data_IF_234495766555
#
_entry.id   IF_234495766555
#
_cell.length_a   1.000
_cell.length_b   1.000
_cell.length_c   1.000
_cell.angle_alpha   90.00
_cell.angle_beta   90.00
_cell.angle_gamma   90.00
#
_symmetry.space_group_name_H-M   'P 1'
#
loop_
_entity.id
_entity.type
_entity.pdbx_description
1 polymer ?
#
# COMPACT_ATOMS: atom_id res chain seq x y z
N UNK A 1 10.43 15.01 -3.32
CA UNK A 1 8.88 14.53 -3.09
C UNK A 1 8.22 14.56 -2.21
N UNK A 2 8.46 14.87 -0.47
CA UNK A 2 8.12 14.12 0.66
C UNK A 2 6.88 15.41 1.22
N UNK A 3 6.76 16.22 0.25
CA UNK A 3 5.68 16.84 1.54
C UNK A 3 4.33 17.44 -0.34
N UNK A 4 4.63 17.73 -1.20
CA UNK A 4 3.50 18.02 -2.42
C UNK A 4 2.56 17.12 -2.33
N UNK A 5 1.89 16.00 -1.93
CA UNK A 5 0.82 15.48 -2.51
C UNK A 5 -0.62 15.59 -1.39
N UNK A 6 -0.23 15.91 -0.59
CA UNK A 6 -1.02 16.09 0.61
C UNK A 6 -1.43 17.49 1.24
N UNK A 7 -0.90 18.45 0.68
CA UNK A 7 -1.76 19.99 1.08
C UNK A 7 -2.71 20.39 1.26
N UNK A 8 -3.37 19.85 0.44
CA UNK A 8 -5.10 20.15 0.53
C UNK A 8 -5.67 19.24 1.21
N UNK A 9 -5.33 18.36 1.58
CA UNK A 9 -5.70 17.32 3.40
C UNK A 9 -5.02 17.78 4.19
N UNK A 10 -3.99 18.39 4.69
CA UNK A 10 -3.44 19.20 5.45
C UNK A 10 -4.62 20.50 6.74
N UNK A 11 -4.70 19.95 7.79
CA UNK A 11 -6.17 20.82 8.17
C UNK A 11 -4.75 22.36 8.46
N UNK A 12 -5.91 23.51 8.76
CA UNK A 12 -5.10 24.33 9.15
C UNK A 12 -5.31 24.49 10.57
N UNK A 13 -4.08 25.53 11.09
CA UNK A 13 -3.81 25.46 12.33
C UNK A 13 -4.80 26.00 13.66
N UNK A 14 -6.01 26.09 13.05
CA UNK A 14 -7.35 26.18 14.23
C UNK A 14 -7.76 25.20 13.91
N UNK A 15 -8.15 24.33 12.87
CA UNK A 15 -8.90 22.80 13.15
C UNK A 15 -8.16 22.02 13.73
N UNK A 16 -6.71 21.96 13.83
CA UNK A 16 -5.68 21.03 14.00
C UNK A 16 -5.65 21.59 16.07
N UNK A 17 -5.89 22.63 16.40
CA UNK A 17 -6.22 23.29 17.91
C UNK A 17 -7.61 22.66 17.92
N UNK A 18 -8.55 23.00 17.63
CA UNK A 18 -9.74 22.32 18.13
C UNK A 18 -9.67 20.76 18.17
N UNK A 19 -9.31 19.70 17.27
CA UNK A 19 -9.14 18.75 17.47
C UNK A 19 -8.24 18.16 18.61
N UNK A 20 -7.12 18.95 18.77
CA UNK A 20 -5.79 18.84 20.16
C UNK A 20 -6.58 18.73 20.97
N UNK A 21 -7.52 19.94 21.38
CA UNK A 21 -8.11 20.11 22.83
C UNK A 21 -9.22 18.92 23.66
N UNK A 22 -9.95 18.42 22.61
CA UNK A 22 -11.23 17.44 22.60
C UNK A 22 -10.56 15.84 22.39
N UNK A 23 -9.61 15.64 22.16
CA UNK A 23 -8.61 14.26 21.95
C UNK A 23 -8.00 14.26 22.99
N UNK A 24 -7.88 13.20 24.00
CA UNK A 24 -7.52 12.64 25.21
C UNK A 24 -5.84 12.49 24.67
N UNK A 25 -4.93 12.70 25.41
CA UNK A 25 -3.68 12.63 25.82
C UNK A 25 -2.66 12.32 26.42
N UNK A 26 -1.96 11.20 25.96
CA UNK A 26 -1.52 10.38 27.24
C UNK A 26 0.33 9.99 26.55
N UNK A 27 1.03 10.10 27.65
CA UNK A 27 2.40 8.87 27.06
C UNK A 27 3.15 9.97 25.62
N UNK A 28 2.73 11.16 26.19
CA UNK A 28 3.18 12.26 24.51
C UNK A 28 2.78 11.71 23.34
N UNK A 29 1.60 11.09 23.17
CA UNK A 29 0.54 11.07 21.96
C UNK A 29 -1.19 11.29 21.89
N UNK A 30 -1.46 11.31 21.33
CA UNK A 30 -2.59 11.85 20.98
C UNK A 30 -3.25 10.11 20.89
N UNK A 31 -4.42 9.78 21.76
CA UNK A 31 -5.19 8.57 22.02
C UNK A 31 -6.78 8.98 21.71
N UNK A 32 -7.24 9.18 20.29
CA UNK A 32 -8.51 9.25 19.95
C UNK A 32 -9.34 8.17 20.22
N UNK A 33 -8.73 6.75 20.55
CA UNK A 33 -9.53 5.39 20.89
C UNK A 33 -10.30 5.79 22.24
N UNK A 34 -9.95 6.66 23.35
CA UNK A 34 -10.11 6.57 24.64
C UNK A 34 -11.39 7.66 24.72
N UNK A 35 -11.28 8.36 23.60
CA UNK A 35 -12.36 10.20 23.57
C UNK A 35 -13.72 9.40 23.96
N UNK A 36 -14.21 10.08 25.30
CA UNK A 36 -15.82 10.04 25.33
C UNK A 36 -16.91 9.71 23.76
N UNK A 37 -18.09 9.62 24.86
CA UNK A 37 -19.44 9.86 23.42
C UNK A 37 -18.97 11.26 22.88
N UNK A 38 -19.02 12.48 23.95
CA UNK A 38 -19.32 13.70 23.22
C UNK A 38 -17.94 14.21 22.88
N UNK A 39 -16.43 13.81 23.26
CA UNK A 39 -14.91 14.01 22.68
C UNK A 39 -15.57 13.62 20.84
N UNK A 40 -16.31 12.21 20.43
CA UNK A 40 -16.15 11.77 19.48
C UNK A 40 -17.21 12.70 18.37
N UNK A 41 -18.57 12.72 19.01
CA UNK A 41 -19.04 13.46 18.42
C UNK A 41 -18.48 14.93 17.87
N UNK A 42 -18.02 15.69 18.92
CA UNK A 42 -17.46 16.87 18.56
C UNK A 42 -16.43 16.71 17.34
N UNK A 43 -15.40 15.58 17.56
CA UNK A 43 -14.36 15.17 16.37
C UNK A 43 -14.67 14.99 14.96
N UNK A 44 -15.86 14.35 15.21
CA UNK A 44 -16.52 14.21 13.60
C UNK A 44 -16.92 15.46 13.57
N UNK A 45 -17.64 16.07 14.53
CA UNK A 45 -18.22 17.33 13.55
C UNK A 45 -17.04 18.52 12.86
N UNK A 46 -15.91 18.21 13.69
CA UNK A 46 -14.79 19.56 13.35
C UNK A 46 -13.94 18.59 11.74
N UNK A 47 -13.80 17.32 11.82
CA UNK A 47 -13.15 16.75 10.41
C UNK A 47 -14.33 17.17 9.23
N UNK A 48 -15.69 16.63 9.47
CA UNK A 48 -16.49 16.67 8.30
C UNK A 48 -16.43 18.13 8.06
N UNK A 49 -16.72 19.22 8.72
CA UNK A 49 -16.68 21.03 8.43
C UNK A 49 -15.13 21.49 7.31
N UNK A 50 -14.31 20.38 7.85
CA UNK A 50 -12.96 20.67 7.31
C UNK A 50 -13.20 19.94 6.06
N UNK A 51 -13.73 18.82 6.22
CA UNK A 51 -13.71 18.00 4.58
C UNK A 51 -14.95 18.75 4.02
N UNK A 52 -15.76 19.37 4.12
CA UNK A 52 -17.05 20.06 3.26
C UNK A 52 -16.24 21.18 2.99
N UNK A 53 -15.64 21.98 3.63
CA UNK A 53 -14.83 23.23 3.13
C UNK A 53 -13.71 22.55 1.88
N UNK A 54 -13.29 21.86 2.28
CA UNK A 54 -12.22 21.56 1.19
C UNK A 54 -12.81 20.63 0.08
N UNK A 55 -14.02 20.45 0.12
CA UNK A 55 -14.79 19.79 -0.95
C UNK A 55 -13.95 18.13 -1.11
N UNK A 56 -13.58 17.32 0.25
CA UNK A 56 -12.69 16.61 0.46
C UNK A 56 -14.00 15.20 0.19
N UNK A 57 -14.02 13.64 -0.44
CA UNK A 57 -14.17 12.61 -0.11
C UNK A 57 -14.18 11.71 -0.40
N UNK A 58 -13.27 12.12 1.07
CA UNK A 58 -13.38 10.43 1.72
C UNK A 58 -14.52 9.42 2.25
N UNK A 59 -14.39 7.96 2.24
CA UNK A 59 -15.12 7.37 2.72
C UNK A 59 -15.03 6.74 3.88
N UNK A 60 -13.43 6.43 4.29
CA UNK A 60 -13.12 5.59 5.13
C UNK A 60 -13.21 6.21 6.44
N UNK A 61 -13.31 5.19 7.52
CA UNK A 61 -13.57 5.94 8.83
C UNK A 61 -12.96 5.02 9.77
N UNK A 62 -12.55 5.55 10.72
CA UNK A 62 -12.32 4.66 12.00
C UNK A 62 -13.43 3.90 12.55
N UNK A 63 -13.30 2.91 13.92
CA UNK A 63 -14.35 2.64 14.52
C UNK A 63 -15.13 3.35 14.89
N UNK A 64 -15.30 4.14 15.01
CA UNK A 64 -15.88 5.31 15.81
C UNK A 64 -16.68 6.00 15.02
N UNK A 65 -16.60 6.04 13.48
CA UNK A 65 -17.07 7.09 12.45
C UNK A 65 -16.47 8.16 12.13
N UNK A 66 -15.40 8.59 12.98
CA UNK A 66 -14.55 9.50 12.55
C UNK A 66 -13.72 9.44 11.43
N UNK A 67 -13.55 10.48 10.26
CA UNK A 67 -12.58 10.41 9.24
C UNK A 67 -11.68 10.08 9.67
N UNK A 68 -10.62 9.24 8.98
CA UNK A 68 -9.26 9.05 9.17
C UNK A 68 -8.22 10.35 9.44
N UNK A 69 -7.59 10.57 10.49
CA UNK A 69 -6.85 11.70 11.17
C UNK A 69 -5.28 11.02 11.63
N UNK A 70 -4.43 11.63 11.06
CA UNK A 70 -3.46 11.92 11.30
C UNK A 70 -2.69 13.46 12.09
N UNK A 71 -2.23 12.72 13.64
CA UNK A 71 -2.45 13.66 14.47
C UNK A 71 -0.64 14.34 14.60
N UNK A 72 -0.03 13.57 13.90
CA UNK A 72 1.52 13.47 13.66
C UNK A 72 1.24 14.27 12.50
N UNK A 73 1.11 14.61 11.23
CA UNK A 73 1.02 15.07 9.58
C UNK A 73 -0.15 15.78 10.25
N UNK A 74 -0.81 16.41 10.86
CA UNK A 74 -1.73 17.06 10.84
C UNK A 74 -2.77 17.31 9.87
N UNK A 75 -3.05 16.21 9.03
CA UNK A 75 -3.78 16.08 7.79
C UNK A 75 -5.37 14.92 8.03
N UNK A 76 -6.25 15.26 7.31
CA UNK A 76 -7.31 14.00 7.18
C UNK A 76 -6.86 13.13 6.25
N UNK A 77 -6.44 11.56 6.33
CA UNK A 77 -5.99 10.95 5.97
C UNK A 77 -6.77 10.83 4.54
N UNK A 78 -6.57 10.74 3.22
CA UNK A 78 -6.63 10.15 2.09
C UNK A 78 -7.29 8.44 2.50
N UNK A 79 -8.53 7.78 1.63
CA UNK A 79 -8.59 6.75 1.51
C UNK A 79 -7.03 5.54 1.50
N UNK A 80 -6.96 5.12 2.21
CA UNK A 80 -5.82 3.58 2.32
C UNK A 80 -4.77 4.03 2.54
N UNK A 81 -4.93 5.48 3.12
CA UNK A 81 -3.75 5.95 3.78
C UNK A 81 -2.83 5.84 4.76
N UNK A 82 -1.92 5.33 5.60
CA UNK A 82 -1.41 5.53 6.97
C UNK A 82 -0.32 6.15 7.05
N UNK A 83 0.36 6.28 8.05
CA UNK A 83 1.59 6.77 8.89
C UNK A 83 2.61 6.04 9.18
N UNK A 84 3.67 5.92 8.16
CA UNK A 84 4.18 5.24 8.07
C UNK A 84 5.77 5.87 9.28
N UNK A 85 5.90 5.29 10.54
CA UNK A 85 6.60 6.00 11.67
C UNK A 85 8.38 5.84 11.17
N UNK A 86 8.90 4.64 10.70
CA UNK A 86 10.10 4.55 9.71
C UNK A 86 10.38 5.92 8.76
N UNK A 87 9.46 6.01 8.33
CA UNK A 87 9.44 7.44 6.85
C UNK A 87 9.17 8.66 8.01
N UNK A 88 8.09 8.62 8.72
CA UNK A 88 7.62 9.98 9.66
C UNK A 88 6.64 10.78 8.67
N UNK A 89 6.00 9.92 8.03
CA UNK A 89 4.65 10.87 7.15
C UNK A 89 3.87 9.87 6.45
N UNK A 90 2.81 10.48 6.36
CA UNK A 90 1.58 9.44 5.63
C UNK A 90 1.65 8.84 4.18
N UNK A 91 1.54 7.76 3.82
CA UNK A 91 1.78 7.09 2.25
C UNK A 91 0.32 6.97 1.49
N UNK A 92 0.23 7.83 1.01
CA UNK A 92 -1.42 6.60 0.28
C UNK A 92 -1.14 5.43 0.03
N UNK A 93 -1.92 4.52 -0.09
CA UNK A 93 -2.39 3.33 -0.28
C UNK A 93 -1.59 2.48 0.03
N UNK A 94 -0.72 2.29 1.73
CA UNK A 94 0.68 2.12 2.33
C UNK A 94 -0.09 0.70 2.46
N UNK A 95 0.95 -0.24 1.66
CA UNK A 95 1.19 -1.66 1.47
C UNK A 95 2.26 -1.96 3.04
N UNK A 96 3.30 -1.56 2.77
CA UNK A 96 4.33 -1.44 4.18
C UNK A 96 5.46 -0.53 4.17
N UNK A 97 6.23 -0.71 5.29
CA UNK A 97 7.84 -0.31 4.80
C UNK A 97 8.69 -1.10 4.48
N UNK A 98 9.63 -1.46 4.01
CA UNK A 98 10.46 -2.69 3.33
C UNK A 98 11.74 -1.81 3.63
N UNK A 99 12.50 -2.65 4.48
CA UNK A 99 13.65 -2.46 4.91
C UNK A 99 15.04 -2.72 3.56
N UNK A 100 13.86 -3.61 2.55
CA UNK A 100 15.38 -4.44 1.67
C UNK A 100 15.38 -3.00 0.52
N UNK A 101 14.62 -2.25 0.33
CA UNK A 101 14.04 -0.99 -0.69
C UNK A 101 14.82 0.27 0.27
N UNK A 102 14.57 0.14 1.23
CA UNK A 102 14.33 1.85 2.34
C UNK A 102 13.47 2.35 2.13
N UNK A 103 12.14 2.12 1.81
CA UNK A 103 11.35 3.01 1.37
C UNK A 103 9.80 2.16 1.79
N UNK A 104 8.73 2.57 1.54
CA UNK A 104 7.56 2.20 1.48
C UNK A 104 7.48 1.75 0.21
N UNK A 105 6.39 0.61 0.44
CA UNK A 105 5.78 -0.21 -0.38
C UNK A 105 4.43 0.51 -0.42
N UNK A 106 3.93 1.50 -1.98
CA UNK A 106 2.46 2.53 -1.61
C UNK A 106 2.33 2.64 -2.87
N UNK A 107 0.97 3.34 -3.08
CA UNK A 107 0.20 3.62 -4.41
C UNK A 107 1.29 3.79 -5.68
N UNK A 108 2.37 4.60 -5.35
CA UNK A 108 3.10 5.35 -6.25
C UNK A 108 4.46 4.32 -6.75
N UNK A 109 4.68 3.08 -5.80
CA UNK A 109 5.93 2.12 -6.68
C UNK A 109 5.23 0.53 -6.19
N UNK A 110 4.28 0.29 -6.26
CA UNK A 110 3.68 -1.20 -5.87
C UNK A 110 3.90 -1.95 -6.89
N UNK A 111 3.94 -1.30 -8.13
CA UNK A 111 4.09 -1.85 -9.33
C UNK A 111 5.79 -2.34 -9.63
N UNK A 112 6.25 -1.43 -9.45
CA UNK A 112 7.90 -1.29 -9.37
C UNK A 112 8.08 -2.05 -8.23
N UNK A 113 7.69 -2.52 -7.37
CA UNK A 113 8.31 -3.86 -6.08
C UNK A 113 7.33 -5.06 -6.51
N UNK A 114 6.70 -5.28 -7.25
CA UNK A 114 5.97 -6.64 -7.79
C UNK A 114 7.09 -6.67 -8.99
N UNK A 115 7.20 -6.03 -9.76
CA UNK A 115 8.07 -5.86 -10.90
C UNK A 115 9.75 -6.21 -10.46
N UNK A 116 9.99 -5.90 -9.21
CA UNK A 116 11.35 -5.62 -8.55
C UNK A 116 11.19 -7.81 -8.56
N UNK A 117 10.66 -8.44 -7.57
CA UNK A 117 10.19 -9.86 -7.27
C UNK A 117 10.04 -10.32 -8.24
N UNK A 118 9.17 -10.12 -9.36
CA UNK A 118 8.95 -10.56 -10.20
C UNK A 118 10.51 -11.19 -11.32
N UNK A 119 10.99 -10.14 -11.67
CA UNK A 119 12.53 -10.01 -12.56
C UNK A 119 13.18 -10.72 -11.51
N UNK A 120 13.56 -10.44 -10.27
CA UNK A 120 14.26 -11.40 -8.95
C UNK A 120 14.31 -12.98 -8.95
N UNK A 121 13.00 -13.32 -9.27
CA UNK A 121 12.95 -14.50 -9.49
C UNK A 121 13.79 -15.48 -10.90
N UNK A 122 13.32 -14.78 -12.14
CA UNK A 122 13.70 -14.43 -13.69
C UNK A 122 14.89 -15.00 -13.29
N UNK A 123 15.83 -13.52 -12.91
CA UNK A 123 17.26 -14.23 -12.71
C UNK A 123 17.49 -15.31 -12.10
N UNK A 124 17.33 -15.53 -10.76
CA UNK A 124 17.34 -16.90 -10.27
C UNK A 124 16.68 -17.95 -11.34
N UNK A 125 16.05 -18.33 -11.54
CA UNK A 125 16.00 -19.34 -12.54
C UNK A 125 16.72 -19.33 -13.97
N UNK A 126 16.90 -18.55 -14.41
CA UNK A 126 17.96 -18.00 -15.12
C UNK A 126 19.86 -18.31 -14.52
N UNK A 127 19.56 -17.99 -13.99
CA UNK A 127 21.19 -18.17 -13.53
C UNK A 127 21.16 -20.01 -12.93
N UNK A 128 20.28 -20.42 -12.64
CA UNK A 128 20.17 -21.99 -11.90
C UNK A 128 20.01 -22.86 -13.64
N UNK A 129 19.52 -21.90 -14.22
CA UNK A 129 19.28 -22.68 -15.79
C UNK A 129 20.74 -22.74 -16.61
N UNK A 130 21.21 -21.96 -16.13
CA UNK A 130 22.62 -22.11 -17.22
C UNK A 130 23.92 -22.22 -16.57
N UNK A 131 23.56 -22.57 -15.20
CA UNK A 131 24.65 -23.54 -14.22
C UNK A 131 24.41 -24.73 -14.44
N UNK A 132 23.45 -24.98 -14.84
CA UNK A 132 22.97 -26.63 -14.96
C UNK A 132 24.13 -27.72 -15.39
N UNK A 133 24.70 -27.63 -16.52
CA UNK A 133 25.27 -28.18 -17.27
C UNK A 133 26.75 -27.97 -15.94
N UNK A 134 27.09 -27.00 -16.10
CA UNK A 134 28.66 -26.89 -15.13
C UNK A 134 28.18 -27.56 -13.62
N UNK A 135 26.81 -27.39 -13.17
CA UNK A 135 27.01 -28.21 -12.04
C UNK A 135 27.09 -30.07 -12.07
N UNK A 136 26.34 -30.09 -13.50
CA UNK A 136 26.23 -31.71 -13.98
C UNK A 136 27.81 -32.54 -14.31
N UNK A 137 28.38 -31.35 -14.92
CA UNK A 137 29.76 -31.86 -15.35
C UNK A 137 31.12 -32.14 -13.84
N UNK A 138 30.41 -31.03 -13.23
CA UNK A 138 31.24 -31.16 -11.91
C UNK A 138 31.22 -32.59 -11.02
N UNK A 139 29.99 -33.00 -11.02
CA UNK A 139 29.46 -34.22 -10.07
C UNK A 139 29.47 -35.44 -11.30
N UNK A 140 29.85 -35.07 -12.21
CA UNK A 140 30.08 -36.55 -13.08
C UNK A 140 31.67 -36.66 -12.94
N UNK A 141 32.62 -35.66 -12.95
CA UNK A 141 33.90 -35.61 -13.35
C UNK A 141 34.98 -35.03 -12.44
N UNK A 142 34.41 -35.18 -10.46
CA UNK A 142 34.83 -34.42 -9.27
C UNK A 142 35.56 -35.74 -8.80
N UNK A 143 36.79 -34.93 -8.90
CA UNK A 143 38.15 -35.52 -7.48
C UNK A 143 37.54 -35.28 -6.29
N UNK A 144 36.58 -36.01 -5.38
CA UNK A 144 36.16 -35.58 -4.28
C UNK A 144 36.85 -35.41 -3.31
N UNK A 145 38.56 -35.87 -3.59
CA UNK A 145 39.17 -35.79 -2.28
C UNK A 145 39.98 -34.74 -2.17
N UNK A 146 40.19 -33.93 -3.57
CA UNK A 146 41.02 -32.90 -3.87
C UNK A 146 39.75 -31.34 -4.00
N UNK A 147 38.47 -31.65 -4.62
CA UNK A 147 37.75 -30.57 -5.09
C UNK A 147 36.56 -29.83 -4.32
N UNK A 148 37.19 -30.49 -3.36
CA UNK A 148 35.60 -30.07 -2.03
C UNK A 148 35.52 -28.96 -1.58
N UNK A 149 36.67 -27.59 -2.30
CA UNK A 149 35.87 -26.25 -1.64
C UNK A 149 35.21 -26.14 -3.13
N UNK A 150 35.18 -26.23 -4.31
CA UNK A 150 34.31 -25.79 -5.48
C UNK A 150 32.87 -26.78 -5.28
N UNK A 151 33.17 -27.90 -4.29
CA UNK A 151 31.91 -28.27 -3.84
C UNK A 151 31.36 -27.43 -2.99
N UNK A 152 31.53 -27.22 -1.75
CA UNK A 152 31.15 -25.89 -1.07
C UNK A 152 30.29 -24.71 -1.07
N UNK A 153 31.53 -24.76 -2.34
CA UNK A 153 31.19 -23.09 -3.03
C UNK A 153 29.54 -23.50 -4.36
N UNK A 154 29.86 -24.67 -4.73
CA UNK A 154 28.42 -24.83 -5.59
C UNK A 154 27.28 -25.02 -4.93
N UNK A 155 27.63 -26.12 -3.42
CA UNK A 155 26.39 -26.23 -2.55
C UNK A 155 25.57 -24.77 -1.62
N UNK A 156 27.03 -24.00 -1.49
CA UNK A 156 26.50 -22.53 -0.77
C UNK A 156 25.82 -22.02 -2.12
N UNK A 157 25.99 -21.61 -3.17
CA UNK A 157 25.69 -20.79 -4.37
C UNK A 157 24.64 -21.51 -4.50
N UNK A 158 24.13 -22.90 -4.75
CA UNK A 158 22.57 -22.91 -4.84
C UNK A 158 21.41 -23.13 -3.54
N UNK A 159 22.37 -23.64 -2.65
CA UNK A 159 21.08 -22.93 -1.04
C UNK A 159 20.84 -21.78 -1.26
N UNK A 160 21.83 -20.45 -1.19
CA UNK A 160 21.54 -19.31 -0.95
C UNK A 160 20.59 -19.42 -2.07
N UNK A 161 20.62 -19.66 -3.68
CA UNK A 161 19.88 -18.84 -4.68
C UNK A 161 18.50 -19.55 -4.56
N UNK A 162 18.26 -20.93 -4.09
CA UNK A 162 17.24 -21.18 -3.53
C UNK A 162 16.09 -21.24 -2.55
N UNK A 163 17.50 -20.79 -1.54
CA UNK A 163 16.62 -20.47 -0.36
C UNK A 163 15.90 -18.27 -0.83
N UNK A 164 16.83 -17.71 -0.86
CA UNK A 164 16.50 -16.35 -1.78
C UNK A 164 15.19 -16.59 -2.67
N UNK A 165 15.74 -17.22 -3.60
CA UNK A 165 14.61 -17.69 -4.91
C UNK A 165 12.94 -17.75 -4.79
N UNK A 166 13.16 -18.55 -3.31
CA UNK A 166 11.85 -19.44 -2.67
C UNK A 166 10.98 -18.56 -1.84
N UNK A 167 11.66 -17.89 -1.03
CA UNK A 167 10.98 -17.81 0.23
C UNK A 167 10.86 -15.99 0.19
N UNK A 168 11.99 -15.18 -0.15
CA UNK A 168 11.46 -13.61 -0.23
C UNK A 168 11.03 -13.36 -1.51
N UNK A 169 11.05 -13.90 -2.27
CA UNK A 169 10.98 -13.75 -4.06
C UNK A 169 9.69 -14.18 -4.33
N UNK A 170 9.66 -15.80 -4.04
CA UNK A 170 8.38 -16.71 -4.90
C UNK A 170 7.40 -16.61 -3.95
N UNK A 171 7.34 -16.32 -2.70
CA UNK A 171 6.25 -16.57 -1.66
C UNK A 171 5.62 -14.72 -1.58
N UNK A 172 6.90 -14.55 -1.60
CA UNK A 172 5.93 -12.88 -1.45
C UNK A 172 5.43 -12.34 -2.71
N UNK A 173 6.13 -12.70 -3.81
CA UNK A 173 5.59 -12.66 -5.32
C UNK A 173 3.75 -13.10 -5.16
N UNK A 174 3.78 -14.32 -4.53
CA UNK A 174 2.34 -15.29 -4.74
C UNK A 174 1.70 -14.15 -3.60
N UNK A 175 2.27 -14.17 -2.44
CA UNK A 175 1.24 -13.45 -1.42
C UNK A 175 0.62 -11.84 -2.22
N UNK A 176 1.32 -11.15 -2.90
CA UNK A 176 1.16 -10.40 -3.25
C UNK A 176 0.01 -10.08 -4.40
N UNK A 177 0.05 -11.47 -5.20
CA UNK A 177 -0.49 -12.09 -6.07
C UNK A 177 -2.06 -11.76 -5.74
N UNK A 178 -2.30 -12.93 -4.76
CA UNK A 178 -3.16 -12.52 -3.89
C UNK A 178 -4.24 -11.65 -3.37
N UNK A 179 -3.37 -10.84 -3.09
CA UNK A 179 -3.44 -9.10 -2.53
C UNK A 179 -4.34 -8.50 -3.88
N UNK A 180 -3.54 -8.30 -4.58
CA UNK A 180 -4.01 -7.91 -5.91
C UNK A 180 -5.59 -8.51 -6.37
N UNK A 181 -6.06 -9.77 -6.07
CA UNK A 181 -7.16 -10.34 -6.82
C UNK A 181 -7.93 -9.83 -6.00
N UNK A 182 -8.24 -9.36 -4.70
CA UNK A 182 -8.93 -8.78 -3.68
C UNK A 182 -8.92 -7.53 -3.47
N UNK A 183 -7.91 -7.00 -4.07
CA UNK A 183 -7.35 -5.32 -3.96
C UNK A 183 -7.02 -5.25 -3.08
N UNK A 184 -6.41 -5.33 -1.98
CA UNK A 184 -6.26 -5.11 -0.39
C UNK A 184 -4.72 -4.40 -0.25
N UNK A 185 -4.15 -4.44 0.26
CA UNK A 185 -2.93 -3.95 1.42
C UNK A 185 -2.53 -4.68 2.33
N UNK A 186 -1.13 -4.61 2.36
CA UNK A 186 -0.99 -5.97 3.47
C UNK A 186 -1.20 -5.51 4.97
N UNK A 187 -1.39 -4.58 5.03
CA UNK A 187 -2.16 -3.20 6.00
C UNK A 187 -3.54 -3.65 6.34
N UNK A 188 -4.50 -3.31 5.01
CA UNK A 188 -5.53 -3.61 5.26
C UNK A 188 -5.60 -5.22 5.66
N UNK A 189 -5.39 -6.61 5.12
CA UNK A 189 -5.44 -7.68 5.60
C UNK A 189 -5.18 -7.87 7.45
N UNK A 190 -4.34 -7.10 8.19
CA UNK A 190 -4.20 -6.73 9.33
C UNK A 190 -5.53 -5.73 10.46
N UNK A 191 -6.07 -5.21 9.52
CA UNK A 191 -7.44 -4.05 9.78
C UNK A 191 -8.13 -3.86 8.39
N UNK A 192 -9.25 -4.50 8.29
CA UNK A 192 -10.00 -4.23 7.29
C UNK A 192 -10.37 -2.21 7.22
N UNK A 193 -10.67 -2.00 6.32
CA UNK A 193 -11.37 -0.69 6.06
C UNK A 193 -12.74 -0.65 6.39
N UNK A 194 -12.96 0.77 7.38
CA UNK A 194 -14.59 0.95 7.92
C UNK A 194 -14.78 1.67 6.67
N UNK A 195 -15.80 1.33 5.96
CA UNK A 195 -15.94 2.60 4.70
C UNK A 195 -17.83 2.86 5.69
N UNK A 196 -17.86 4.21 5.09
CA UNK A 196 -19.07 5.26 5.55
C UNK A 196 -20.51 4.64 5.05
N UNK A 197 -21.04 4.34 6.37
CA UNK A 197 -22.41 4.15 5.57
C UNK A 197 -22.36 2.65 5.10
N UNK A 198 -21.72 1.72 4.83
CA UNK A 198 -21.73 0.24 4.70
C UNK A 198 -20.41 0.12 5.01
N UNK A 199 -20.93 -1.16 6.29
CA UNK A 199 -19.78 -2.36 6.50
C UNK A 199 -19.20 -3.19 6.57
N UNK A 200 -20.08 -3.53 5.18
CA UNK A 200 -19.33 -4.94 4.00
C UNK A 200 -18.72 -4.37 2.31
N UNK A 201 -18.77 -3.06 2.79
CA UNK A 201 -18.38 -2.20 1.36
C UNK A 201 -16.70 -2.75 1.38
N UNK A 202 -15.75 -2.48 0.09
CA UNK A 202 -14.59 -2.79 0.01
C UNK A 202 -13.95 -2.38 -0.93
N UNK A 203 -12.49 -2.75 -1.79
CA UNK A 203 -11.95 -2.13 -3.14
C UNK A 203 -12.05 -3.12 -3.71
N UNK A 204 -12.53 -4.36 -3.32
CA UNK A 204 -12.96 -5.53 -4.46
C UNK A 204 -13.08 -5.16 -5.54
N UNK A 205 -13.14 -4.60 -6.85
CA UNK A 205 -14.16 -4.17 -7.80
C UNK A 205 -13.70 -5.28 -8.92
N UNK A 206 -13.48 -6.18 -8.59
CA UNK A 206 -13.30 -7.21 -9.78
C UNK A 206 -11.40 -7.69 -10.10
N UNK A 207 -11.14 -8.81 -10.51
CA UNK A 207 -9.91 -8.82 -11.02
C UNK A 207 -9.63 -8.38 -11.84
N UNK A 208 -9.96 -7.81 -13.01
CA UNK A 208 -9.86 -6.54 -14.39
C UNK A 208 -8.88 -5.26 -13.90
N UNK A 209 -10.17 -5.09 -13.16
CA UNK A 209 -10.68 -3.88 -12.62
C UNK A 209 -8.78 -3.62 -11.39
N UNK A 210 -8.93 -4.79 -10.45
CA UNK A 210 -8.14 -4.96 -9.31
C UNK A 210 -6.51 -4.59 -10.11
N UNK A 211 -5.95 -5.57 -11.19
CA UNK A 211 -4.95 -5.92 -11.84
C UNK A 211 -4.68 -4.33 -12.55
N UNK A 212 -5.75 -4.01 -13.17
CA UNK A 212 -5.57 -2.64 -13.86
C UNK A 212 -5.26 -1.11 -12.93
N UNK A 213 -5.76 -1.57 -11.15
CA UNK A 213 -5.59 -0.84 -10.42
C UNK A 213 -3.94 -0.57 -9.97
N UNK A 214 -3.65 -1.58 -10.32
CA UNK A 214 -2.07 -1.63 -10.26
C UNK A 214 -0.81 -1.47 -11.32
N UNK A 215 -1.13 -2.00 -12.34
CA UNK A 215 -0.39 -2.03 -13.49
C UNK A 215 -0.62 -1.20 -14.60
N UNK A 216 -1.93 -0.46 -14.25
CA UNK A 216 -2.48 0.72 -15.61
C UNK A 216 -3.00 0.35 -16.60
N UNK A 217 -2.94 1.76 -17.46
CA UNK A 217 -3.59 1.45 -19.03
C UNK A 217 -2.24 1.13 -19.65
N UNK A 218 -1.45 0.29 -19.38
CA UNK A 218 -0.49 -0.93 -20.53
C UNK A 218 0.70 -0.72 -19.80
N UNK A 219 2.12 -1.82 -20.47
CA UNK A 219 3.76 -1.66 -20.01
C UNK A 219 3.27 -2.36 -19.03
N UNK A 220 3.09 -3.72 -18.81
CA UNK A 220 2.72 -3.48 -17.60
C UNK A 220 3.92 -4.64 -16.69
N UNK A 221 4.49 -4.93 -17.84
CA UNK A 221 6.04 -5.69 -17.44
C UNK A 221 7.17 -4.81 -17.42
N UNK A 222 6.89 -3.59 -18.23
CA UNK A 222 8.20 -2.37 -17.78
C UNK A 222 7.80 -1.58 -16.71
N UNK A 223 9.32 -1.43 -16.17
CA UNK A 223 9.10 -0.43 -14.94
C UNK A 223 8.79 1.29 -15.05
N UNK A 224 7.85 1.72 -15.90
CA UNK A 224 7.54 2.83 -15.95
C UNK A 224 5.92 3.14 -15.38
N UNK A 225 6.04 4.52 -14.97
CA UNK A 225 4.50 4.66 -14.37
C UNK A 225 3.06 4.93 -15.19
N UNK A 226 2.46 3.72 -15.21
CA UNK A 226 1.19 3.55 -15.72
C UNK A 226 -0.15 4.10 -15.22
N UNK A 227 -0.11 4.40 -14.00
CA UNK A 227 -1.20 5.11 -13.39
C UNK A 227 -2.08 5.44 -13.66
N UNK A 228 -3.26 4.82 -13.39
CA UNK A 228 -4.94 5.50 -13.73
C UNK A 228 -5.46 6.39 -13.11
N UNK A 229 -5.31 6.15 -11.59
CA UNK A 229 -6.09 6.78 -10.74
C UNK A 229 -5.17 8.12 -9.78
N UNK A 230 -5.52 8.79 -9.38
CA UNK A 230 -4.70 10.25 -8.21
C UNK A 230 -4.24 9.36 -7.11
N UNK A 231 -4.47 8.43 -6.65
CA UNK A 231 -3.74 8.50 -5.66
C UNK A 231 -4.55 8.68 -4.22
N UNK A 232 -6.15 9.44 -4.46
CA UNK A 232 -6.89 9.83 -3.55
C UNK A 232 -7.81 9.15 -3.32
N UNK A 233 -9.01 8.84 -4.66
CA UNK A 233 -9.77 8.21 -4.38
C UNK A 233 -9.86 6.92 -5.54
N UNK A 234 -9.75 5.96 -4.50
CA UNK A 234 -10.23 4.29 -5.07
C UNK A 234 -11.90 3.67 -5.28
N UNK A 235 -12.08 3.79 -6.21
CA UNK A 235 -13.15 3.07 -6.72
C UNK A 235 -14.10 1.84 -5.37
N UNK A 236 -14.74 2.13 -4.94
CA UNK A 236 -15.23 0.96 -3.65
C UNK A 236 -16.86 0.50 -3.95
N UNK A 237 -16.76 -0.88 -3.83
CA UNK A 237 -18.09 -1.78 -3.97
C UNK A 237 -18.72 -1.59 -2.72
N UNK A 238 -19.69 -1.03 -3.11
CA UNK A 238 -21.12 -0.99 -1.66
C UNK A 238 -21.66 -2.04 -2.25
N UNK A 239 -22.18 -2.70 -0.75
CA UNK A 239 -23.17 -3.62 -1.15
C UNK A 239 -24.43 -3.54 -1.81
N UNK A 240 -25.46 -4.23 -2.45
CA UNK A 240 -26.40 -3.69 -2.62
C UNK A 240 -27.60 -2.90 -2.39
N UNK A 241 -27.13 -3.35 -0.60
CA UNK A 241 -28.39 -2.31 -0.19
C UNK A 241 -27.91 -1.08 0.56
N UNK A 242 -26.95 -0.53 -0.20
CA UNK A 242 -26.19 0.76 0.25
C UNK A 242 -26.80 2.02 -0.10
N UNK A 243 -27.44 3.11 0.52
CA UNK A 243 -27.78 4.36 -0.81
C UNK A 243 -26.59 4.90 -0.95
N UNK A 244 -26.26 4.74 -2.25
CA UNK A 244 -25.12 5.76 -2.61
C UNK A 244 -24.53 4.85 -3.75
N UNK A 245 -24.15 5.77 -4.86
CA UNK A 245 -23.09 5.47 -6.01
C UNK A 245 -22.34 4.83 -5.63
N UNK A 246 -22.53 3.61 -6.83
CA UNK A 246 -21.64 2.09 -6.23
C UNK A 246 -20.43 2.21 -6.84
N UNK A 247 -19.62 3.05 -7.89
CA UNK A 247 -18.61 3.90 -8.13
C UNK A 247 -18.24 5.38 -8.35
N UNK A 248 -17.28 5.96 -7.12
CA UNK A 248 -16.85 7.21 -7.39
C UNK A 248 -15.25 6.80 -8.25
N UNK A 249 -15.72 7.16 -9.78
CA UNK A 249 -14.59 7.52 -10.88
C UNK A 249 -14.07 8.77 -10.56
N UNK A 250 -13.15 9.38 -10.40
CA UNK A 250 -12.62 10.66 -10.57
C UNK A 250 -13.59 12.04 -10.77
N UNK A 251 -13.60 12.19 -10.01
CA UNK A 251 -14.36 13.89 -10.53
C UNK A 251 -13.97 14.35 -11.43
N UNK A 252 -14.26 14.54 -12.50
CA UNK A 252 -13.81 15.33 -13.26
C UNK A 252 -12.85 16.42 -13.08
N UNK A 253 -11.96 16.41 -13.11
CA UNK A 253 -10.93 17.08 -13.36
C UNK A 253 -11.18 18.39 -14.04
N UNK A 254 -12.18 19.70 -14.02
CA UNK A 254 -12.08 20.64 -14.82
C UNK A 254 -11.40 20.35 -16.42
N UNK A 255 -12.06 19.86 -17.27
CA UNK A 255 -11.84 19.96 -18.67
C UNK A 255 -12.69 21.35 -19.31
N UNK A 256 -12.64 22.31 -18.06
CA UNK A 256 -13.45 23.28 -18.46
C UNK A 256 -13.11 24.69 -18.19
N UNK A 257 -11.56 24.52 -18.26
CA UNK A 257 -10.42 25.89 -18.27
C UNK A 257 -9.41 25.95 -19.14
N UNK A 258 -9.68 25.02 -20.18
CA UNK A 258 -8.76 24.85 -21.43
C UNK A 258 -9.78 25.15 -22.80
N UNK A 259 -10.25 26.28 -22.68
CA UNK A 259 -10.81 26.84 -24.22
C UNK A 259 -10.65 28.56 -24.50
#
# INVERSE_FOLDING_TARGET
MKHETFWFTQVDEETDQQLKRITPFMKDRYIPDQSTHEQVIQQIAILNAFAASRNLRFVEVDRFQRLNYCYICRLIKPDRTHHCMSCGHCVVKYDHHCPWINKCVSYNNYKFFLLYLFYGCLCIIWSLSTSLESIVRFFVNANWSEEWFDFLQIFVCVTTQMGFGYYPLGELLWYHYKLIKVNETTCEQAKIANILNDPKADFNVGLYRNVRAVFGWGLWLIPVTTQVADGLHFPVRYSDAAIGPKYILKAEYDKKNTK
#
